data_IF_309965550922
#
_entry.id   IF_309965550922
#
_cell.length_a   1.000
_cell.length_b   1.000
_cell.length_c   1.000
_cell.angle_alpha   90.00
_cell.angle_beta   90.00
_cell.angle_gamma   90.00
#
_symmetry.space_group_name_H-M   'P 1'
#
loop_
_entity.id
_entity.type
_entity.pdbx_description
1 polymer ?
#
# COMPACT_ATOMS: atom_id res chain seq x y z
N UNK A 1 -16.80 -15.22 -16.30
CA UNK A 1 -16.77 -15.66 -14.89
C UNK A 1 -18.15 -15.39 -14.90
N UNK A 2 -19.03 -15.99 -14.56
CA UNK A 2 -20.50 -15.99 -14.17
C UNK A 2 -20.34 -15.65 -11.99
N UNK A 3 -20.52 -14.15 -11.59
CA UNK A 3 -21.01 -13.41 -10.82
C UNK A 3 -20.37 -12.96 -10.42
N UNK A 4 -20.34 -11.93 -9.02
CA UNK A 4 -19.47 -10.64 -8.83
C UNK A 4 -18.39 -11.54 -7.83
N UNK A 5 -16.95 -10.44 -8.36
CA UNK A 5 -16.26 -10.64 -7.56
C UNK A 5 -16.18 -10.26 -6.17
N UNK A 6 -15.23 -11.32 -5.32
CA UNK A 6 -15.27 -10.66 -3.81
C UNK A 6 -14.28 -9.83 -3.67
N UNK A 7 -15.49 -8.56 -3.24
CA UNK A 7 -14.43 -7.44 -2.46
C UNK A 7 -14.17 -7.24 -1.26
N UNK A 8 -12.67 -6.88 -1.30
CA UNK A 8 -11.95 -6.79 -0.34
C UNK A 8 -11.46 -5.18 0.18
N UNK A 9 -11.61 -4.96 1.17
CA UNK A 9 -11.48 -3.60 1.55
C UNK A 9 -10.17 -3.59 2.60
N UNK A 10 -8.94 -2.94 2.54
CA UNK A 10 -7.61 -2.69 3.76
C UNK A 10 -7.75 -1.21 3.64
N UNK A 11 -7.83 -1.39 5.67
CA UNK A 11 -7.37 0.07 5.90
C UNK A 11 -6.20 -0.06 6.51
N UNK A 12 -5.98 1.40 7.29
CA UNK A 12 -4.55 1.36 7.64
C UNK A 12 -5.45 1.20 9.14
N UNK A 13 -4.15 0.60 10.16
CA UNK A 13 -4.92 0.12 11.26
C UNK A 13 -4.73 1.68 12.42
N UNK A 14 -4.45 2.16 12.60
CA UNK A 14 -4.70 3.55 12.97
C UNK A 14 -5.89 4.28 12.61
N UNK A 15 -6.64 3.94 11.18
CA UNK A 15 -7.60 4.47 10.81
C UNK A 15 -8.65 3.23 10.21
N UNK A 16 -9.32 2.58 10.98
CA UNK A 16 -9.60 1.15 10.29
C UNK A 16 -11.08 1.47 11.43
N UNK A 17 -11.88 2.35 10.39
CA UNK A 17 -13.39 2.61 11.31
C UNK A 17 -14.63 1.39 11.12
N UNK A 18 -14.31 0.75 9.34
CA UNK A 18 -14.73 -0.57 9.32
C UNK A 18 -14.82 -1.86 10.15
N UNK A 19 -13.26 -2.13 10.93
CA UNK A 19 -13.12 -3.01 11.82
C UNK A 19 -13.59 -2.67 13.23
N UNK A 20 -13.34 -0.90 13.41
CA UNK A 20 -14.07 -1.23 14.67
C UNK A 20 -15.31 -1.00 14.93
N UNK A 21 -16.10 -0.98 13.75
CA UNK A 21 -17.66 -0.88 13.90
C UNK A 21 -18.28 0.86 13.90
N UNK A 22 -17.54 1.39 14.45
CA UNK A 22 -17.82 3.20 14.55
C UNK A 22 -16.76 3.64 14.37
N UNK A 23 -16.89 5.01 13.74
CA UNK A 23 -15.74 6.31 13.77
C UNK A 23 -14.61 6.45 14.46
N UNK A 24 -13.26 6.18 13.99
CA UNK A 24 -12.06 6.89 14.87
C UNK A 24 -12.33 8.28 14.80
N UNK A 25 -11.72 8.36 15.83
CA UNK A 25 -11.79 10.14 15.69
C UNK A 25 -10.85 10.71 15.86
N UNK A 26 -9.59 10.05 16.02
CA UNK A 26 -8.12 10.40 15.83
C UNK A 26 -7.67 9.40 14.92
N UNK A 27 -7.90 9.62 13.88
CA UNK A 27 -6.74 8.85 13.09
C UNK A 27 -5.55 9.21 12.24
N UNK A 28 -4.90 8.21 12.44
CA UNK A 28 -3.40 8.47 12.33
C UNK A 28 -2.92 7.16 11.88
N UNK A 29 -2.21 7.27 10.55
CA UNK A 29 -1.46 6.94 9.64
C UNK A 29 -0.38 7.63 9.01
N UNK A 30 0.48 6.66 8.04
CA UNK A 30 1.34 7.77 7.20
C UNK A 30 0.63 7.46 5.72
N UNK A 31 -0.16 6.70 5.43
CA UNK A 31 -1.06 7.15 4.27
C UNK A 31 -2.17 7.87 4.47
N UNK A 32 -1.49 8.55 4.11
CA UNK A 32 -2.69 10.42 4.22
C UNK A 32 -4.24 10.14 3.97
N UNK A 33 -4.18 9.75 2.37
CA UNK A 33 -5.39 9.02 1.55
C UNK A 33 -6.32 8.76 2.35
N UNK A 34 -5.96 7.46 3.02
CA UNK A 34 -6.54 6.37 3.80
C UNK A 34 -6.84 7.09 5.42
N UNK A 35 -6.39 8.12 5.50
CA UNK A 35 -6.50 8.61 7.33
C UNK A 35 -7.95 9.40 7.44
N UNK A 36 -8.79 8.45 7.12
CA UNK A 36 -10.32 8.69 7.46
C UNK A 36 -10.77 7.83 8.66
N UNK A 37 -11.38 8.32 9.55
CA UNK A 37 -11.98 8.01 10.83
C UNK A 37 -13.56 8.35 10.52
N UNK A 38 -14.19 8.81 9.74
CA UNK A 38 -15.93 8.37 9.38
C UNK A 38 -16.05 8.91 7.75
N UNK A 39 -15.78 7.45 6.83
CA UNK A 39 -16.32 7.45 5.68
C UNK A 39 -17.54 7.91 5.66
N UNK A 40 -17.64 8.39 4.47
CA UNK A 40 -18.88 9.22 3.93
C UNK A 40 -20.09 7.49 3.20
N UNK A 41 -19.17 6.69 2.72
CA UNK A 41 -20.08 5.70 2.36
C UNK A 41 -20.24 4.52 2.72
N UNK A 42 -20.35 4.95 4.37
CA UNK A 42 -20.19 3.69 5.00
C UNK A 42 -20.94 2.45 5.19
N UNK A 43 -22.53 2.81 4.63
CA UNK A 43 -23.65 1.62 4.65
C UNK A 43 -23.33 1.29 3.00
N UNK A 44 -23.07 1.59 2.23
CA UNK A 44 -22.61 1.45 0.81
C UNK A 44 -21.68 -0.05 0.55
N UNK A 45 -20.33 0.68 1.15
CA UNK A 45 -18.88 0.01 1.15
C UNK A 45 -19.42 -1.57 2.08
N UNK A 46 -20.05 -1.37 3.33
CA UNK A 46 -20.81 -2.50 4.12
C UNK A 46 -21.39 -3.74 3.05
N UNK A 47 -22.51 -3.00 2.43
CA UNK A 47 -23.27 -3.98 1.75
C UNK A 47 -22.42 -4.94 0.83
N UNK A 48 -21.42 -3.50 0.00
CA UNK A 48 -21.36 -3.98 -1.47
C UNK A 48 -20.17 -5.70 -0.66
N UNK A 49 -19.05 -5.28 0.42
CA UNK A 49 -18.45 -6.89 1.34
C UNK A 49 -18.83 -7.72 1.56
N UNK A 50 -20.91 -7.57 2.05
CA UNK A 50 -21.81 -8.58 2.59
C UNK A 50 -22.06 -9.34 1.19
N UNK A 51 -22.10 -8.67 0.46
CA UNK A 51 -22.89 -9.31 -1.01
C UNK A 51 -22.23 -10.43 -2.30
N UNK A 52 -21.05 -9.37 -2.01
CA UNK A 52 -19.60 -10.00 -2.85
C UNK A 52 -18.73 -10.90 -1.85
N UNK A 53 -19.45 -11.50 -0.30
CA UNK A 53 -18.40 -12.45 0.41
C UNK A 53 -17.56 -11.97 0.63
N UNK A 54 -16.94 -10.85 0.60
CA UNK A 54 -15.83 -10.40 1.05
C UNK A 54 -15.44 -10.03 2.59
N UNK A 55 -14.27 -9.42 2.61
CA UNK A 55 -13.93 -8.60 4.43
C UNK A 55 -13.42 -7.45 3.88
N UNK A 56 -13.46 -6.76 5.38
CA UNK A 56 -12.48 -5.36 5.13
C UNK A 56 -11.39 -6.20 6.63
N UNK A 57 -10.21 -5.79 6.28
CA UNK A 57 -8.93 -6.27 7.33
C UNK A 57 -8.19 -4.67 7.48
N UNK A 58 -7.09 -4.92 8.27
CA UNK A 58 -6.61 -3.44 8.42
C UNK A 58 -4.77 -3.96 8.17
N UNK A 59 -3.91 -3.13 8.43
CA UNK A 59 -2.47 -2.99 7.53
C UNK A 59 -2.09 -2.32 8.67
N UNK A 60 -0.44 -2.48 9.28
CA UNK A 60 -0.08 -1.69 10.11
C UNK A 60 0.98 -0.45 9.17
N UNK A 61 1.07 0.82 9.45
CA UNK A 61 1.63 1.70 8.28
C UNK A 61 3.43 1.01 7.82
N UNK A 62 4.19 0.10 8.50
CA UNK A 62 5.39 -0.78 7.98
C UNK A 62 5.06 -1.78 6.93
N UNK A 63 3.53 -2.81 6.82
CA UNK A 63 3.25 -3.59 5.98
C UNK A 63 2.76 -2.49 4.51
N UNK A 64 2.46 -1.51 5.20
CA UNK A 64 1.64 -0.64 3.73
C UNK A 64 3.42 0.12 2.91
N UNK A 65 4.09 0.65 4.12
CA UNK A 65 5.73 0.79 3.28
C UNK A 65 6.04 -0.17 2.33
N UNK A 66 6.30 -1.24 3.26
CA UNK A 66 7.13 -2.31 2.46
C UNK A 66 6.13 -2.70 1.25
N UNK A 67 4.91 -2.95 1.21
CA UNK A 67 4.43 -2.92 -0.33
C UNK A 67 4.48 -1.72 -0.91
N UNK A 68 4.59 -0.73 -0.39
CA UNK A 68 5.10 0.54 -1.52
C UNK A 68 6.29 0.13 -2.43
N UNK A 69 7.60 -0.27 -1.24
CA UNK A 69 8.89 -0.60 -1.44
C UNK A 69 8.65 -1.48 -2.91
N UNK A 70 7.87 -2.45 -2.32
CA UNK A 70 8.55 -4.13 -3.19
C UNK A 70 7.52 -3.64 -4.57
N UNK A 71 6.49 -2.91 -4.88
CA UNK A 71 5.97 -2.44 -5.70
C UNK A 71 6.82 -1.60 -7.04
N UNK A 72 7.40 -0.71 -6.02
CA UNK A 72 8.53 0.36 -7.26
C UNK A 72 9.73 -0.60 -7.30
N UNK A 73 10.08 -1.26 -6.26
CA UNK A 73 11.49 -2.31 -6.79
C UNK A 73 11.10 -3.37 -7.67
N UNK A 74 9.73 -3.77 -7.93
CA UNK A 74 9.70 -5.29 -8.83
C UNK A 74 8.67 -4.72 -9.83
N UNK A 75 8.15 -4.01 -10.02
CA UNK A 75 7.31 -3.79 -10.84
C UNK A 75 7.59 -1.92 -11.59
N UNK A 76 8.64 -1.25 -10.83
CA UNK A 76 9.06 -0.08 -11.41
C UNK A 76 7.40 0.96 -11.41
N UNK A 77 6.48 0.28 -10.18
CA UNK A 77 5.11 1.59 -10.23
C UNK A 77 5.36 2.07 -8.65
N UNK A 78 5.73 3.34 -8.96
CA UNK A 78 5.47 3.93 -7.98
C UNK A 78 3.77 5.12 -7.16
N UNK A 79 4.01 4.82 -6.01
CA UNK A 79 2.26 4.67 -5.79
C UNK A 79 2.72 5.67 -4.67
N UNK A 80 1.89 5.91 -3.82
CA UNK A 80 1.02 6.76 -2.68
C UNK A 80 0.82 5.73 -1.76
N UNK A 81 1.31 5.70 -0.26
CA UNK A 81 1.24 5.07 0.58
C UNK A 81 -0.29 4.22 0.81
N UNK A 82 -1.75 4.84 0.77
CA UNK A 82 -2.30 4.60 0.43
C UNK A 82 -2.76 3.70 -0.22
N UNK A 83 -2.31 3.96 -1.72
CA UNK A 83 -2.51 2.72 -2.76
C UNK A 83 -1.88 1.54 -2.49
N UNK A 84 -0.70 1.47 -1.91
CA UNK A 84 -0.16 -0.09 -1.63
C UNK A 84 -0.77 -0.53 -0.63
N UNK A 85 -1.75 -0.16 0.02
CA UNK A 85 -2.67 -1.02 1.08
C UNK A 85 -3.51 -1.64 0.24
N UNK A 86 -3.73 -2.04 -0.54
CA UNK A 86 -4.51 -3.35 -1.08
C UNK A 86 -3.45 -4.57 -1.76
N UNK A 87 -1.70 -4.00 -2.11
CA UNK A 87 -1.22 -4.92 -2.46
C UNK A 87 -0.90 -5.34 -1.42
N UNK A 88 -0.66 -4.70 0.28
CA UNK A 88 0.34 -5.12 1.20
C UNK A 88 -0.54 -6.49 1.81
N UNK A 89 -2.31 -5.95 1.52
CA UNK A 89 -3.76 -6.85 2.31
C UNK A 89 -3.78 -8.22 1.30
N UNK A 90 -3.44 -7.85 -0.20
CA UNK A 90 -3.40 -9.08 -0.65
C UNK A 90 -2.34 -10.15 -0.62
N UNK A 91 -1.38 -9.57 -0.65
CA UNK A 91 0.33 -9.79 -0.32
C UNK A 91 0.15 -10.86 1.10
N UNK A 92 -0.29 -10.17 2.63
CA UNK A 92 -0.56 -10.94 3.35
C UNK A 92 -2.07 -12.11 3.60
N UNK A 93 -2.75 -11.94 2.73
CA UNK A 93 -3.81 -12.73 2.53
C UNK A 93 -3.77 -13.55 2.02
N UNK A 94 -2.89 -13.80 0.86
CA UNK A 94 -2.45 -14.96 0.01
C UNK A 94 -1.56 -15.55 1.39
N UNK A 95 -0.22 -14.91 1.74
CA UNK A 95 0.53 -15.52 2.76
C UNK A 95 -0.11 -16.32 3.67
N UNK A 96 -1.50 -15.80 4.33
CA UNK A 96 -2.42 -16.38 5.08
C UNK A 96 -3.32 -17.41 4.18
N UNK A 97 -3.08 -17.88 3.59
CA UNK A 97 -3.88 -19.14 2.70
C UNK A 97 -5.36 -18.70 3.05
N UNK A 98 -5.73 -17.00 3.07
CA UNK A 98 -7.35 -16.60 2.88
C UNK A 98 -7.84 -16.59 1.39
N UNK A 99 -6.61 -16.00 0.91
CA UNK A 99 -6.90 -15.95 -0.77
C UNK A 99 -6.63 -17.11 -0.99
N UNK A 100 -7.33 -17.90 -2.01
CA UNK A 100 -6.85 -19.18 -2.88
C UNK A 100 -5.92 -19.35 -3.70
N UNK A 101 -4.78 -19.95 -3.78
CA UNK A 101 -4.15 -20.25 -5.07
C UNK A 101 -4.95 -20.19 -6.34
N UNK A 102 -3.98 -19.83 -7.38
CA UNK A 102 -4.83 -19.98 -8.65
C UNK A 102 -5.69 -18.07 -8.59
N UNK A 103 -6.13 -17.79 -7.34
CA UNK A 103 -7.33 -16.80 -7.66
C UNK A 103 -6.87 -15.34 -8.48
N UNK A 104 -7.61 -14.86 -9.28
CA UNK A 104 -6.89 -13.56 -10.10
C UNK A 104 -7.63 -12.36 -9.52
N UNK A 105 -6.31 -12.07 -9.01
CA UNK A 105 -6.50 -10.67 -7.96
C UNK A 105 -6.23 -9.19 -8.48
N UNK A 106 -7.51 -8.52 -8.77
CA UNK A 106 -7.07 -6.63 -8.77
C UNK A 106 -7.04 -6.16 -8.41
N UNK A 107 -6.22 -5.33 -7.51
CA UNK A 107 -5.57 -4.47 -6.60
C UNK A 107 -5.86 -2.54 -7.55
N UNK A 108 -6.67 -2.18 -6.92
CA UNK A 108 -6.80 -0.94 -7.28
C UNK A 108 -5.49 -0.12 -6.91
N UNK A 109 -4.77 0.58 -7.45
CA UNK A 109 -3.71 1.44 -7.23
C UNK A 109 -4.31 3.10 -8.00
N UNK A 110 -4.69 3.77 -6.75
CA UNK A 110 -5.08 5.23 -6.75
C UNK A 110 -4.23 6.20 -7.48
N UNK A 111 -3.91 6.62 -6.36
CA UNK A 111 -2.62 7.40 -6.20
C UNK A 111 -1.24 7.65 -6.17
N UNK A 112 -0.54 8.37 -7.11
CA UNK A 112 0.84 7.94 -7.73
C UNK A 112 1.45 8.57 -6.31
N UNK A 113 2.96 8.44 -6.93
CA UNK A 113 3.89 8.28 -5.02
C UNK A 113 4.11 9.70 -5.05
N UNK A 114 4.24 10.78 -6.25
CA UNK A 114 4.55 12.38 -5.89
C UNK A 114 4.04 12.75 -4.96
N UNK A 115 2.23 12.70 -4.46
CA UNK A 115 1.34 13.32 -3.67
C UNK A 115 1.95 12.84 -2.49
N UNK A 116 2.68 12.12 -2.06
CA UNK A 116 3.59 11.94 -1.15
C UNK A 116 5.16 11.64 -0.93
N UNK A 117 5.93 12.50 -1.46
CA UNK A 117 7.20 12.61 -1.85
C UNK A 117 8.02 12.60 -0.67
N UNK A 118 7.54 13.19 0.33
CA UNK A 118 8.20 12.94 1.95
C UNK A 118 8.36 11.71 2.46
N UNK A 119 7.27 10.89 2.41
CA UNK A 119 7.39 9.28 2.98
C UNK A 119 8.18 8.61 1.83
N UNK A 120 8.50 8.64 0.86
CA UNK A 120 9.63 8.31 0.06
C UNK A 120 10.97 8.45 0.09
N UNK A 121 11.13 9.92 0.08
CA UNK A 121 12.13 10.40 0.79
C UNK A 121 13.05 9.40 2.33
N UNK A 122 12.06 9.61 3.05
CA UNK A 122 12.35 8.56 4.41
C UNK A 122 12.59 7.42 4.18
N UNK A 123 11.97 6.70 3.33
CA UNK A 123 12.31 5.47 2.90
C UNK A 123 13.64 5.19 2.33
N UNK A 124 14.07 6.11 1.64
CA UNK A 124 15.42 6.25 1.10
C UNK A 124 16.15 6.68 1.66
N UNK A 125 15.84 7.12 3.43
CA UNK A 125 16.69 7.78 4.25
C UNK A 125 18.46 7.03 4.33
N UNK A 126 18.32 6.14 4.41
CA UNK A 126 19.36 5.20 4.30
C UNK A 126 20.48 5.29 2.87
N UNK A 127 19.86 5.70 2.23
CA UNK A 127 20.66 5.66 0.85
C UNK A 127 21.83 6.46 0.80
N UNK A 128 23.10 6.06 0.30
CA UNK A 128 24.05 6.81 0.32
C UNK A 128 24.25 7.92 -0.97
N UNK A 129 23.93 8.85 -0.87
CA UNK A 129 24.10 9.69 -1.85
C UNK A 129 25.10 10.25 -1.95
N UNK A 130 26.14 9.61 -3.40
CA UNK A 130 27.16 10.02 -3.95
C UNK A 130 27.49 11.09 -4.97
N UNK A 131 27.91 12.23 -4.51
CA UNK A 131 28.22 13.64 -5.16
C UNK A 131 29.62 13.00 -6.07
N UNK A 132 29.57 12.79 -7.44
CA UNK A 132 31.10 12.51 -7.91
C UNK A 132 30.91 14.00 -9.27
N UNK A 133 32.24 13.89 -9.77
CA UNK A 133 32.07 14.30 -11.03
C UNK A 133 31.60 13.68 -12.25
N UNK A 134 31.52 14.89 -13.19
CA UNK A 134 30.17 14.14 -14.22
C UNK A 134 31.51 13.39 -15.52
N UNK A 135 32.18 12.72 -15.14
CA UNK A 135 33.19 11.86 -15.82
C UNK A 135 33.17 10.30 -16.13
N UNK A 136 32.99 9.57 -16.87
CA UNK A 136 33.10 8.45 -17.34
C UNK A 136 33.66 7.66 -15.98
N UNK A 137 35.07 7.94 -15.50
CA UNK A 137 35.64 7.08 -14.83
C UNK A 137 34.77 6.81 -13.65
N UNK A 138 34.59 8.28 -12.79
CA UNK A 138 34.15 8.64 -11.54
C UNK A 138 32.72 7.86 -11.63
N UNK A 139 31.79 7.88 -12.64
CA UNK A 139 30.61 7.26 -12.31
C UNK A 139 31.14 5.31 -12.59
N UNK A 140 32.06 5.16 -13.47
CA UNK A 140 32.08 3.85 -13.26
C UNK A 140 32.81 3.35 -12.07
N UNK A 141 33.41 3.99 -11.49
CA UNK A 141 34.28 3.39 -10.33
C UNK A 141 33.26 3.37 -9.12
N UNK A 142 32.22 4.60 -8.95
CA UNK A 142 31.15 4.58 -8.11
C UNK A 142 30.11 3.63 -8.08
N UNK A 143 30.16 2.86 -9.15
CA UNK A 143 28.62 2.05 -9.48
C UNK A 143 29.87 0.37 -9.06
N UNK A 144 30.90 0.13 -9.60
CA UNK A 144 31.27 -0.68 -9.19
C UNK A 144 31.89 -1.47 -7.51
N UNK A 145 32.13 0.03 -6.74
CA UNK A 145 32.09 0.10 -5.32
C UNK A 145 31.07 -0.10 -4.59
N UNK A 146 30.01 0.21 -5.18
CA UNK A 146 28.63 -0.14 -4.26
C UNK A 146 27.87 -0.72 -5.05
N UNK A 147 28.20 -2.12 -5.65
CA UNK A 147 27.77 -3.52 -6.04
C UNK A 147 28.21 -4.83 -5.08
#
# INVERSE_FOLDING_TARGET
>A
PEGLPTMVGYQAAGAAPFLRGAPVENPETVATAIRIGNPQSWNHAKAVVRDSKGWFDELQDAEILEAQRLLSMYEGVFVEPASAASIGGAIRDIKAGKIAEGSVIVCTVTGNGLKDPDTAIKQCADAVMLSIDATMAQVKDSILSNM
#
